data_IF_816047641680
#
_entry.id   IF_816047641680
#
_cell.length_a   1.000
_cell.length_b   1.000
_cell.length_c   1.000
_cell.angle_alpha   90.00
_cell.angle_beta   90.00
_cell.angle_gamma   90.00
#
_symmetry.space_group_name_H-M   'P 1'
#
loop_
_entity.id
_entity.type
_entity.pdbx_description
1 polymer ?
#
# COMPACT_ATOMS: atom_id res chain seq x y z
N UNK A 1 16.38 20.52 -31.34
CA UNK A 1 17.02 20.98 -30.46
C UNK A 1 16.09 20.22 -29.33
N UNK A 2 16.80 18.95 -28.69
CA UNK A 2 16.59 18.32 -27.90
C UNK A 2 16.80 18.47 -26.48
N UNK A 3 16.61 18.54 -25.38
CA UNK A 3 16.37 18.93 -24.27
C UNK A 3 16.88 17.95 -23.68
N UNK A 4 18.25 17.51 -23.15
CA UNK A 4 18.87 16.50 -22.09
C UNK A 4 17.64 16.59 -20.91
N UNK A 5 16.83 15.90 -20.55
CA UNK A 5 16.74 15.97 -19.33
C UNK A 5 16.78 15.23 -18.56
N UNK A 6 17.81 16.08 -17.44
CA UNK A 6 18.86 16.09 -16.67
C UNK A 6 18.60 14.26 -15.86
N UNK A 7 20.33 13.91 -16.03
CA UNK A 7 20.85 13.27 -15.03
C UNK A 7 20.26 12.09 -14.83
N UNK A 8 20.76 11.12 -15.22
CA UNK A 8 20.39 9.81 -14.82
C UNK A 8 21.51 9.45 -13.97
N UNK A 9 20.74 9.45 -12.68
CA UNK A 9 21.53 8.59 -11.59
C UNK A 9 22.10 7.02 -12.12
N UNK A 10 23.23 6.81 -12.13
CA UNK A 10 23.50 5.42 -12.92
C UNK A 10 22.92 4.90 -11.42
N UNK A 11 21.75 4.12 -11.68
CA UNK A 11 21.06 3.05 -11.07
C UNK A 11 22.23 2.02 -10.23
N UNK A 12 22.92 1.95 -9.21
CA UNK A 12 23.82 1.10 -9.10
C UNK A 12 23.67 -0.32 -9.13
N UNK A 13 24.29 -1.29 -9.90
CA UNK A 13 24.12 -2.54 -10.45
C UNK A 13 23.77 -3.38 -8.73
N UNK A 14 22.53 -2.85 -8.48
CA UNK A 14 22.12 -3.67 -7.23
C UNK A 14 21.94 -5.06 -7.30
N UNK A 15 22.41 -5.90 -6.87
CA UNK A 15 22.37 -7.52 -7.27
C UNK A 15 20.62 -8.15 -6.12
N UNK A 16 19.63 -6.97 -6.78
CA UNK A 16 18.30 -7.58 -6.02
C UNK A 16 17.94 -9.02 -6.60
N UNK A 17 18.03 -9.93 -6.08
CA UNK A 17 17.56 -11.23 -6.60
C UNK A 17 15.83 -11.26 -6.78
N UNK A 18 15.60 -12.29 -7.57
CA UNK A 18 13.97 -12.17 -8.14
C UNK A 18 13.01 -12.35 -6.43
N UNK A 19 13.88 -13.31 -5.16
CA UNK A 19 13.35 -13.42 -4.06
C UNK A 19 13.24 -12.43 -3.09
N UNK A 20 14.34 -11.27 -3.43
CA UNK A 20 14.54 -10.10 -2.81
C UNK A 20 13.14 -9.43 -3.21
N UNK A 21 12.77 -8.99 -4.67
CA UNK A 21 11.75 -8.25 -4.83
C UNK A 21 10.60 -9.31 -4.23
N UNK A 22 10.58 -10.22 -4.21
CA UNK A 22 9.09 -11.36 -4.02
C UNK A 22 9.12 -11.02 -2.47
N UNK A 23 10.02 -11.11 -1.55
CA UNK A 23 9.51 -10.72 -0.09
C UNK A 23 9.68 -9.35 -0.17
N UNK A 24 10.19 -8.50 -0.30
CA UNK A 24 9.89 -7.02 -0.01
C UNK A 24 8.42 -6.91 -0.77
N UNK A 25 7.65 -7.58 -1.89
CA UNK A 25 6.78 -7.16 -2.01
C UNK A 25 5.39 -7.45 -1.30
N UNK A 26 5.50 -9.12 -0.56
CA UNK A 26 4.87 -9.75 0.52
C UNK A 26 5.13 -9.08 1.63
N UNK A 27 5.95 -8.21 2.31
CA UNK A 27 6.43 -7.57 3.00
C UNK A 27 5.32 -6.03 2.79
N UNK A 28 5.53 -5.41 1.80
CA UNK A 28 3.90 -4.25 1.38
C UNK A 28 2.99 -4.75 1.52
N UNK A 29 2.56 -5.91 1.29
CA UNK A 29 0.65 -6.23 0.81
C UNK A 29 0.65 -6.66 2.85
N UNK A 30 1.52 -7.05 3.16
CA UNK A 30 1.03 -7.37 4.62
C UNK A 30 -0.09 -8.36 4.86
N UNK A 31 0.43 -9.57 4.13
CA UNK A 31 -0.89 -10.82 4.07
C UNK A 31 -1.77 -10.86 5.18
N UNK A 32 -1.39 -11.42 6.09
CA UNK A 32 -1.92 -11.82 7.48
C UNK A 32 -2.85 -10.96 8.06
N UNK A 33 -2.31 -9.09 8.37
CA UNK A 33 -3.31 -8.11 8.28
C UNK A 33 -4.13 -7.99 6.90
N UNK A 34 -4.06 -8.28 5.87
CA UNK A 34 -5.21 -7.54 4.72
C UNK A 34 -5.73 -9.02 5.07
N UNK A 35 -5.92 -10.36 5.61
CA UNK A 35 -7.10 -11.35 5.42
C UNK A 35 -7.74 -11.18 7.43
N UNK A 36 -6.73 -10.83 8.28
CA UNK A 36 -7.43 -10.93 9.41
C UNK A 36 -8.02 -8.88 9.77
N UNK A 37 -8.14 -8.33 9.41
CA UNK A 37 -9.06 -6.89 8.85
C UNK A 37 -9.86 -6.69 7.22
N UNK A 38 -9.27 -7.02 6.31
CA UNK A 38 -10.00 -6.41 5.18
C UNK A 38 -11.25 -7.63 4.88
N UNK A 39 -11.11 -8.78 5.55
CA UNK A 39 -11.73 -9.58 4.61
C UNK A 39 -13.12 -9.58 5.87
N UNK A 40 -12.83 -9.54 7.33
CA UNK A 40 -14.04 -9.47 7.77
C UNK A 40 -14.72 -7.53 7.32
N UNK A 41 -13.88 -6.47 7.38
CA UNK A 41 -14.45 -5.55 7.20
C UNK A 41 -15.37 -5.80 5.78
N UNK A 42 -14.99 -6.47 4.54
CA UNK A 42 -15.11 -6.59 2.93
C UNK A 42 -16.71 -7.64 3.65
N UNK A 43 -16.79 -8.18 4.38
CA UNK A 43 -17.75 -9.52 4.56
C UNK A 43 -19.34 -8.41 5.61
N UNK A 44 -18.47 -7.67 6.08
CA UNK A 44 -19.09 -6.69 7.01
C UNK A 44 -19.21 -6.92 8.72
N UNK A 45 -18.38 -7.94 9.10
CA UNK A 45 -18.74 -8.07 10.47
C UNK A 45 -18.29 -6.89 11.18
N UNK A 46 -17.32 -6.13 10.59
CA UNK A 46 -17.01 -4.95 11.78
C UNK A 46 -17.78 -3.60 11.47
N UNK A 47 -18.81 -3.91 10.53
CA UNK A 47 -19.72 -2.73 9.89
C UNK A 47 -20.63 -2.66 10.18
N UNK A 48 -21.43 -3.27 11.49
CA UNK A 48 -23.09 -3.03 11.59
C UNK A 48 -23.92 -4.24 10.46
N UNK A 49 -23.03 -5.43 10.15
CA UNK A 49 -24.10 -5.88 8.86
C UNK A 49 -23.98 -5.29 7.77
N UNK A 50 -23.32 -4.07 7.43
CA UNK A 50 -23.40 -3.51 6.30
C UNK A 50 -22.28 -3.58 5.34
N UNK A 51 -21.69 -4.93 4.86
CA UNK A 51 -20.62 -5.28 4.13
C UNK A 51 -21.58 -6.56 3.00
N UNK A 52 -20.34 -7.06 2.53
CA UNK A 52 -21.19 -7.98 0.91
C UNK A 52 -21.89 -9.10 1.48
N UNK A 53 -21.17 -9.45 2.89
CA UNK A 53 -21.74 -10.74 3.08
C UNK A 53 -20.93 -11.99 2.33
N UNK A 54 -22.45 -12.57 1.99
CA UNK A 54 -22.10 -13.83 0.74
C UNK A 54 -21.57 -13.43 -0.38
N UNK A 55 -21.68 -12.33 -1.12
CA UNK A 55 -21.07 -11.87 -2.40
C UNK A 55 -19.43 -11.53 -2.52
N UNK A 56 -19.01 -11.57 -0.86
CA UNK A 56 -17.97 -10.95 -0.34
C UNK A 56 -16.71 -11.84 -1.68
N UNK A 57 -16.80 -13.43 -2.15
CA UNK A 57 -15.43 -13.98 -2.99
C UNK A 57 -16.18 -13.61 -4.06
N UNK A 58 -17.10 -13.09 -4.55
CA UNK A 58 -17.50 -12.97 -6.00
C UNK A 58 -16.70 -11.46 -5.82
N UNK A 59 -16.84 -10.65 -5.33
CA UNK A 59 -15.66 -9.25 -5.17
C UNK A 59 -14.58 -9.29 -5.12
N UNK A 60 -14.06 -10.45 -4.09
CA UNK A 60 -12.48 -10.26 -4.42
C UNK A 60 -12.23 -10.91 -5.67
N UNK A 61 -13.18 -11.85 -6.35
CA UNK A 61 -12.50 -11.97 -7.59
C UNK A 61 -12.71 -10.97 -8.43
N UNK A 62 -13.66 -10.42 -8.56
CA UNK A 62 -13.64 -9.45 -9.89
C UNK A 62 -12.34 -8.11 -9.24
N UNK A 63 -12.10 -8.21 -8.41
CA UNK A 63 -10.72 -6.91 -7.87
C UNK A 63 -10.01 -7.82 -8.08
N UNK A 64 -10.03 -8.82 -7.86
CA UNK A 64 -8.07 -9.46 -8.48
C UNK A 64 -8.53 -9.15 -10.06
N UNK A 65 -9.10 -9.97 -10.52
CA UNK A 65 -9.03 -9.81 -12.39
C UNK A 65 -8.75 -7.89 -12.40
N UNK A 66 -9.56 -7.15 -12.11
CA UNK A 66 -8.94 -5.41 -12.59
C UNK A 66 -7.93 -5.29 -11.93
N UNK A 67 -7.02 -6.05 -10.66
CA UNK A 67 -5.88 -5.56 -10.07
C UNK A 67 -4.71 -6.28 -11.37
N UNK A 68 -5.21 -7.19 -11.71
CA UNK A 68 -4.29 -8.02 -12.55
C UNK A 68 -4.58 -7.48 -13.59
N UNK A 69 -5.16 -6.87 -14.80
CA UNK A 69 -5.29 -5.98 -15.65
C UNK A 69 -4.41 -4.67 -15.44
N UNK A 70 -4.50 -4.18 -14.27
CA UNK A 70 -3.49 -3.05 -13.97
C UNK A 70 -1.34 -3.24 -13.51
N UNK A 71 -1.70 -5.11 -13.47
CA UNK A 71 -0.13 -5.23 -13.29
C UNK A 71 0.70 -5.43 -14.47
N UNK A 72 -0.63 -5.97 -15.38
CA UNK A 72 -0.13 -6.32 -16.87
C UNK A 72 0.25 -4.83 -17.64
N UNK A 73 -0.60 -3.66 -17.65
CA UNK A 73 0.03 -2.67 -17.97
C UNK A 73 0.93 -1.77 -17.69
N UNK A 74 1.42 -1.94 -16.02
CA UNK A 74 2.44 -1.54 -15.27
C UNK A 74 4.02 -2.86 -15.75
N UNK A 75 3.18 -3.89 -15.89
CA UNK A 75 4.46 -4.95 -16.81
C UNK A 75 4.90 -4.33 -18.19
N UNK A 76 4.08 -3.91 -18.96
CA UNK A 76 4.48 -3.48 -19.88
C UNK A 76 5.16 -1.92 -19.89
N UNK A 77 4.93 -1.15 -18.98
CA UNK A 77 5.53 -0.29 -18.83
C UNK A 77 6.81 -0.14 -18.46
N UNK A 78 6.90 -0.75 -17.61
CA UNK A 78 8.28 -1.06 -16.11
C UNK A 78 9.00 -1.79 -17.77
N UNK A 79 8.57 -2.86 -18.82
CA UNK A 79 9.86 -2.70 -19.76
C UNK A 79 10.39 -1.99 -21.08
N UNK A 80 9.84 -1.05 -20.73
CA UNK A 80 9.83 0.35 -21.67
C UNK A 80 10.92 1.40 -21.31
N UNK A 81 10.54 1.99 -19.87
CA UNK A 81 10.97 2.68 -19.20
C UNK A 81 11.76 2.54 -17.92
N UNK A 82 13.25 2.65 -18.02
CA UNK A 82 14.09 2.33 -16.99
C UNK A 82 14.09 3.52 -16.17
N UNK A 83 12.73 3.81 -15.49
CA UNK A 83 12.83 5.15 -14.46
C UNK A 83 12.38 4.79 -13.33
N UNK A 84 13.30 5.59 -12.13
CA UNK A 84 13.13 5.12 -10.79
C UNK A 84 11.46 5.89 -10.12
N UNK A 85 11.40 6.52 -10.98
CA UNK A 85 9.58 7.54 -10.70
C UNK A 85 8.75 6.64 -10.71
N UNK A 86 8.24 5.55 -11.40
CA UNK A 86 7.37 4.16 -11.57
C UNK A 86 6.30 4.97 -12.06
N UNK A 87 5.53 4.65 -11.39
CA UNK A 87 3.81 5.52 -11.73
C UNK A 87 4.11 6.74 -12.37
N UNK A 88 4.85 7.66 -11.49
CA UNK A 88 4.59 9.00 -12.07
C UNK A 88 5.76 9.01 -13.13
N UNK A 89 6.63 8.44 -13.66
CA UNK A 89 7.45 8.36 -15.04
C UNK A 89 6.78 7.63 -16.05
N UNK A 90 5.86 6.61 -16.03
CA UNK A 90 4.81 6.28 -16.79
C UNK A 90 3.81 7.03 -16.63
N UNK A 91 2.93 8.07 -16.00
CA UNK A 91 2.02 8.49 -16.65
C UNK A 91 2.71 9.78 -17.35
N UNK A 92 3.72 10.32 -16.66
CA UNK A 92 3.89 11.47 -17.13
C UNK A 92 4.60 11.10 -19.09
N UNK A 93 5.10 10.30 -19.35
CA UNK A 93 5.45 9.50 -20.54
C UNK A 93 3.95 9.39 -21.50
N UNK A 94 3.28 8.98 -21.02
CA UNK A 94 1.61 8.61 -21.40
C UNK A 94 1.01 9.99 -21.60
N UNK A 95 1.08 10.79 -20.62
CA UNK A 95 0.11 12.22 -21.11
C UNK A 95 0.62 13.39 -20.30
N UNK A 96 2.03 13.24 -20.80
CA UNK A 96 2.81 14.33 -20.21
C UNK A 96 3.36 15.25 -18.96
N UNK A 97 4.17 15.75 -18.76
CA UNK A 97 4.37 16.70 -17.62
C UNK A 97 3.51 17.03 -16.44
N UNK A 98 2.14 17.99 -16.92
CA UNK A 98 0.97 17.88 -15.86
C UNK A 98 0.35 17.31 -15.22
N UNK A 99 -0.37 16.31 -16.22
CA UNK A 99 -0.94 15.38 -15.70
C UNK A 99 0.10 14.11 -15.09
N UNK A 100 1.10 13.85 -15.85
CA UNK A 100 2.21 13.04 -14.63
C UNK A 100 2.65 14.12 -13.08
N UNK A 101 2.43 15.33 -13.26
CA UNK A 101 3.03 16.00 -11.99
C UNK A 101 1.25 15.47 -11.39
N UNK A 102 0.66 16.21 -11.44
CA UNK A 102 -1.31 15.75 -10.36
C UNK A 102 -0.74 14.01 -9.75
N UNK A 103 -0.54 13.30 -10.89
CA UNK A 103 -0.59 12.01 -11.25
C UNK A 103 -0.08 11.28 -9.74
N UNK A 104 1.51 11.95 -9.51
CA UNK A 104 2.30 12.00 -8.54
C UNK A 104 1.82 12.70 -7.27
N UNK A 105 1.28 13.31 -7.21
CA UNK A 105 1.05 14.27 -5.76
C UNK A 105 -0.27 13.18 -5.41
N UNK A 106 -1.53 12.82 -6.25
CA UNK A 106 -2.57 11.93 -5.95
C UNK A 106 -1.60 10.78 -5.04
N UNK A 107 -1.10 10.33 -5.93
CA UNK A 107 -0.65 8.77 -5.58
C UNK A 107 0.90 9.00 -3.86
N UNK A 108 1.18 9.82 -4.17
CA UNK A 108 2.01 10.35 -2.55
C UNK A 108 0.62 10.60 -1.48
N UNK A 109 -0.33 11.47 -1.80
CA UNK A 109 -1.55 11.55 -1.27
C UNK A 109 -2.21 10.33 -0.70
N UNK A 110 -2.38 9.12 -1.55
CA UNK A 110 -2.56 8.03 -1.45
C UNK A 110 -2.08 6.74 -0.52
N UNK A 111 -0.48 7.32 -0.43
CA UNK A 111 0.29 6.85 -0.02
C UNK A 111 0.44 7.17 1.98
N UNK A 112 0.37 8.24 1.88
CA UNK A 112 0.41 8.96 3.03
C UNK A 112 -1.25 8.73 3.98
N UNK A 113 -2.13 8.86 3.17
CA UNK A 113 -3.29 8.39 3.92
C UNK A 113 -3.67 6.70 4.30
N UNK A 114 -3.11 5.85 3.09
CA UNK A 114 -3.21 4.34 3.42
C UNK A 114 -2.44 4.32 4.45
N UNK A 115 -1.06 5.18 4.84
CA UNK A 115 -0.29 4.47 5.84
C UNK A 115 -1.13 4.83 7.16
N UNK A 116 -1.73 6.19 7.07
CA UNK A 116 -2.25 6.97 8.03
C UNK A 116 -3.50 5.45 8.85
N UNK A 117 -4.13 5.27 7.48
CA UNK A 117 -5.27 4.33 7.97
C UNK A 117 -4.88 3.02 8.51
N UNK A 118 -3.51 2.36 8.06
CA UNK A 118 -3.27 1.41 8.78
C UNK A 118 -2.57 1.40 10.01
N UNK A 119 -2.04 2.46 10.28
CA UNK A 119 -1.46 2.75 11.73
C UNK A 119 -2.84 2.72 13.06
N UNK A 120 -3.43 3.65 12.37
CA UNK A 120 -5.10 3.97 12.97
C UNK A 120 -6.10 2.18 13.28
N UNK A 121 -6.32 1.23 12.35
CA UNK A 121 -6.74 0.21 12.27
C UNK A 121 -5.91 -1.11 13.06
N UNK A 122 -4.29 -0.67 13.10
CA UNK A 122 -3.59 -1.64 13.85
C UNK A 122 -3.77 -1.15 15.79
N UNK A 123 -4.12 0.27 15.99
CA UNK A 123 -3.90 0.54 17.28
C UNK A 123 -5.74 -0.17 17.54
N UNK A 124 -7.06 0.58 16.79
CA UNK A 124 -8.45 -0.36 16.79
C UNK A 124 -7.95 -2.03 17.34
N UNK A 125 -7.42 -2.63 16.50
CA UNK A 125 -7.01 -3.84 16.44
C UNK A 125 -6.48 -4.37 17.69
N UNK A 126 -5.61 -3.96 18.16
CA UNK A 126 -4.50 -4.03 19.64
C UNK A 126 -5.32 -4.37 20.34
N UNK A 127 -6.16 -3.05 20.54
CA UNK A 127 -7.29 -2.58 21.45
C UNK A 127 -8.32 -3.90 22.26
N UNK A 128 -8.71 -3.78 21.23
CA UNK A 128 -9.94 -4.90 20.62
C UNK A 128 -9.30 -6.41 21.24
N UNK A 129 -7.97 -7.05 20.87
CA UNK A 129 -7.58 -7.66 21.60
C UNK A 129 -7.02 -7.68 22.95
N UNK A 130 -6.52 -7.00 23.08
CA UNK A 130 -6.08 -6.63 24.50
C UNK A 130 -7.61 -6.80 26.05
N UNK A 131 -8.56 -5.47 25.17
CA UNK A 131 -9.64 -5.68 25.55
C UNK A 131 -10.49 -6.83 26.12
N UNK A 132 -10.54 -7.92 25.17
CA UNK A 132 -10.76 -9.36 25.38
C UNK A 132 -10.64 -10.40 26.06
N UNK A 133 -9.27 -9.94 25.42
CA UNK A 133 -8.33 -11.44 26.07
C UNK A 133 -7.89 -10.80 27.84
N UNK A 134 -7.74 -9.61 28.33
CA UNK A 134 -6.81 -9.08 29.46
C UNK A 134 -7.71 -8.33 30.40
N UNK A 135 -8.97 -7.87 29.71
CA UNK A 135 -9.97 -6.50 30.32
C UNK A 135 -8.85 -5.99 30.10
N UNK A 136 -8.35 -5.01 29.69
CA UNK A 136 -7.11 -3.57 29.34
C UNK A 136 -7.79 -2.78 28.84
N UNK A 137 -8.65 -1.65 29.99
CA UNK A 137 -9.13 -0.30 29.08
C UNK A 137 -8.13 0.78 28.89
N UNK A 138 -7.64 0.42 27.78
CA UNK A 138 -6.98 1.64 27.60
C UNK A 138 -7.11 2.30 25.88
N UNK A 139 -7.53 3.27 25.84
CA UNK A 139 -8.43 3.89 24.71
C UNK A 139 -7.50 3.61 23.38
N UNK A 140 -8.21 3.44 22.66
CA UNK A 140 -7.63 2.70 21.08
C UNK A 140 -6.78 3.59 20.36
N UNK A 141 -6.14 5.03 20.57
CA UNK A 141 -5.35 5.77 20.16
C UNK A 141 -4.32 5.41 20.85
N UNK A 142 -4.06 5.71 21.92
CA UNK A 142 -2.81 5.63 22.78
C UNK A 142 -1.66 3.99 22.17
N UNK A 143 -2.41 2.96 21.41
CA UNK A 143 -2.01 1.77 21.02
C UNK A 143 -0.96 2.35 19.65
N UNK A 144 -1.79 3.32 19.00
CA UNK A 144 -2.00 3.83 17.61
C UNK A 144 -0.47 4.31 17.60
N UNK A 145 -1.03 5.66 18.98
CA UNK A 145 0.53 6.84 19.07
C UNK A 145 1.99 6.19 19.14
N UNK A 146 1.82 4.90 19.80
CA UNK A 146 3.08 3.74 20.51
C UNK A 146 3.47 3.27 19.15
N UNK A 147 2.65 3.01 18.62
CA UNK A 147 3.17 2.04 16.69
C UNK A 147 3.83 3.15 16.16
N UNK A 148 3.27 4.54 16.34
CA UNK A 148 3.96 5.62 15.59
C UNK A 148 5.33 6.19 15.96
N UNK A 149 5.42 6.02 17.21
CA UNK A 149 6.40 6.14 17.91
C UNK A 149 7.54 4.91 17.49
N UNK A 150 7.58 3.58 17.89
CA UNK A 150 8.28 2.59 17.56
C UNK A 150 8.92 2.40 16.24
N UNK A 151 7.40 2.74 14.91
CA UNK A 151 7.81 2.91 13.81
C UNK A 151 9.02 3.91 13.46
N UNK A 152 8.55 5.19 13.75
CA UNK A 152 9.45 6.67 13.70
C UNK A 152 11.31 6.57 14.61
N UNK A 153 11.33 5.77 15.67
CA UNK A 153 12.47 5.16 16.40
C UNK A 153 13.30 4.27 15.23
N UNK A 154 12.20 3.31 14.81
CA UNK A 154 13.08 2.39 13.67
C UNK A 154 13.39 3.12 12.53
N UNK A 155 13.33 3.79 12.33
CA UNK A 155 13.63 4.90 10.81
C UNK A 155 14.59 5.77 10.94
N UNK A 156 14.59 6.16 12.46
CA UNK A 156 15.99 7.00 12.60
C UNK A 156 17.14 6.10 12.64
N UNK A 157 17.63 4.76 13.21
CA UNK A 157 18.19 4.19 13.68
C UNK A 157 19.18 3.40 12.42
#
# INVERSE_FOLDING_TARGET
MGAQVGGGEKLGKGNLTLIDVIAQSIGFIGPVFAAAFFIPTIVGASLNGKGAGIASPVSIIIAMIGMCAVAWIISRFARRIHAAGSLYDYVTEAFGERIGFVAGWVYYGGVIALTLAIGLAFGGFLHDTLFFNHGVELEWFWYSIAFWVVAAAMMIR
#
